data_IF_421385066118
#
_entry.id   IF_421385066118
#
_cell.length_a   1.000
_cell.length_b   1.000
_cell.length_c   1.000
_cell.angle_alpha   90.00
_cell.angle_beta   90.00
_cell.angle_gamma   90.00
#
_symmetry.space_group_name_H-M   'P 1'
#
loop_
_entity.id
_entity.type
_entity.pdbx_description
1 polymer ?
#
# COMPACT_ATOMS: atom_id res chain seq x y z
N UNK A 1 10.53 -17.34 -30.44
CA UNK A 1 12.15 -17.34 -30.26
C UNK A 1 12.40 -16.20 -29.13
N UNK A 2 12.68 -17.30 -27.88
CA UNK A 2 12.33 -16.15 -26.54
C UNK A 2 13.91 -15.55 -26.12
N UNK A 3 14.40 -14.50 -26.09
CA UNK A 3 15.48 -14.10 -25.68
C UNK A 3 15.88 -14.82 -24.43
N UNK A 4 16.93 -15.97 -24.10
CA UNK A 4 17.64 -16.32 -22.93
C UNK A 4 18.39 -15.11 -22.36
N UNK A 5 17.51 -15.01 -21.39
CA UNK A 5 18.15 -14.05 -19.88
C UNK A 5 19.42 -14.52 -19.70
N UNK A 6 20.97 -13.90 -20.46
CA UNK A 6 22.25 -14.22 -19.77
C UNK A 6 22.28 -13.85 -18.81
N UNK A 7 22.38 -14.82 -17.49
CA UNK A 7 22.97 -14.23 -16.10
C UNK A 7 24.15 -13.60 -16.33
N UNK A 8 24.91 -12.83 -15.95
CA UNK A 8 26.81 -12.83 -16.88
C UNK A 8 26.95 -14.27 -15.88
N UNK A 9 28.08 -14.59 -16.21
CA UNK A 9 28.95 -15.16 -15.06
C UNK A 9 29.44 -14.29 -14.38
N UNK A 10 29.83 -14.97 -13.05
CA UNK A 10 30.22 -13.99 -12.08
C UNK A 10 31.58 -13.81 -12.72
N UNK A 11 31.95 -12.48 -12.33
CA UNK A 11 32.88 -11.99 -13.56
C UNK A 11 34.42 -12.05 -12.39
N UNK A 12 34.09 -12.61 -10.80
CA UNK A 12 35.18 -12.39 -10.28
C UNK A 12 35.55 -13.86 -9.36
N UNK A 13 36.97 -13.99 -9.29
CA UNK A 13 37.34 -15.21 -8.47
C UNK A 13 36.40 -15.73 -7.07
N UNK A 14 36.15 -16.85 -6.49
CA UNK A 14 35.55 -17.42 -5.45
C UNK A 14 36.09 -16.67 -4.30
N UNK A 15 37.31 -16.96 -4.24
CA UNK A 15 37.96 -16.54 -2.81
C UNK A 15 38.43 -14.93 -2.90
N UNK A 16 38.19 -13.93 -4.00
CA UNK A 16 38.32 -12.87 -3.67
C UNK A 16 37.79 -11.78 -2.96
N UNK A 17 38.93 -10.50 -2.30
CA UNK A 17 37.64 -9.80 -1.39
C UNK A 17 36.94 -9.33 -2.07
N UNK A 18 36.04 -8.95 -3.27
CA UNK A 18 35.22 -8.90 -4.23
C UNK A 18 34.06 -9.66 -4.03
N UNK A 19 34.11 -10.91 -4.35
CA UNK A 19 33.34 -11.68 -3.56
C UNK A 19 32.65 -12.35 -2.29
N UNK A 20 33.79 -11.86 -1.34
CA UNK A 20 33.53 -11.85 -0.05
C UNK A 20 32.54 -10.57 -0.12
N UNK A 21 32.98 -9.44 -0.65
CA UNK A 21 31.96 -8.13 -0.36
C UNK A 21 30.99 -8.36 -0.66
N UNK A 22 30.74 -9.25 -2.03
CA UNK A 22 29.50 -8.75 -2.81
C UNK A 22 28.51 -10.37 -1.98
N UNK A 23 28.93 -11.57 -1.02
CA UNK A 23 28.58 -12.16 0.10
C UNK A 23 28.14 -11.69 0.78
N UNK A 24 29.03 -10.87 1.38
CA UNK A 24 28.58 -9.64 2.62
C UNK A 24 27.07 -9.14 2.02
N UNK A 25 27.28 -8.06 0.62
CA UNK A 25 26.16 -7.34 0.50
C UNK A 25 25.09 -8.26 0.42
N UNK A 26 25.04 -9.49 -0.75
CA UNK A 26 23.85 -10.26 -0.60
C UNK A 26 23.37 -10.98 0.21
N UNK A 27 24.27 -10.79 1.97
CA UNK A 27 23.76 -11.64 3.19
C UNK A 27 23.04 -10.31 3.99
N UNK A 28 23.27 -9.08 3.67
CA UNK A 28 23.22 -8.18 4.14
C UNK A 28 21.61 -7.45 3.20
N UNK A 29 21.15 -7.94 2.10
CA UNK A 29 19.77 -7.94 1.63
C UNK A 29 19.04 -9.16 2.36
N UNK A 30 18.96 -9.00 3.81
CA UNK A 30 18.85 -9.86 4.61
C UNK A 30 17.06 -8.89 4.45
N UNK A 31 16.13 -9.24 4.58
CA UNK A 31 14.54 -8.78 4.22
C UNK A 31 14.79 -7.36 5.87
N UNK A 32 14.45 -6.04 5.34
CA UNK A 32 14.22 -5.58 6.34
C UNK A 32 13.62 -6.16 7.34
N UNK A 33 13.50 -5.49 8.81
CA UNK A 33 12.67 -6.32 9.77
C UNK A 33 11.37 -5.65 9.44
N UNK A 34 10.52 -6.54 9.99
CA UNK A 34 8.54 -6.14 9.94
C UNK A 34 8.37 -4.74 10.38
N UNK A 35 9.33 -4.80 12.02
CA UNK A 35 9.04 -3.26 12.53
C UNK A 35 9.57 -2.00 12.20
N UNK A 36 10.71 -2.35 11.14
CA UNK A 36 11.83 -0.92 10.10
C UNK A 36 10.58 -0.84 9.31
N UNK A 37 9.96 -1.64 8.49
CA UNK A 37 9.44 -1.81 7.38
C UNK A 37 7.70 -0.98 7.69
N UNK A 38 7.34 -1.05 8.79
CA UNK A 38 6.31 -0.04 9.76
C UNK A 38 6.23 1.27 9.75
N UNK A 39 7.31 1.02 10.17
CA UNK A 39 7.91 2.98 10.84
C UNK A 39 8.24 3.15 9.78
N UNK A 40 9.20 3.12 8.41
CA UNK A 40 9.40 3.03 7.31
C UNK A 40 8.16 3.47 6.25
N UNK A 41 7.33 2.95 6.54
CA UNK A 41 5.96 2.74 5.24
C UNK A 41 5.26 4.42 5.89
N UNK A 42 5.03 4.23 7.56
CA UNK A 42 4.47 5.32 8.26
C UNK A 42 4.98 6.74 7.70
N UNK A 43 6.56 6.64 7.96
CA UNK A 43 7.57 7.69 7.70
C UNK A 43 7.06 8.08 6.00
N UNK A 44 7.29 7.03 5.25
CA UNK A 44 6.93 7.77 3.78
C UNK A 44 5.16 8.23 3.61
N UNK A 45 4.34 7.90 4.16
CA UNK A 45 3.02 8.07 3.73
C UNK A 45 2.93 9.73 4.26
N UNK A 46 3.91 9.62 5.37
CA UNK A 46 3.46 11.34 6.44
C UNK A 46 4.72 11.80 5.40
N UNK A 47 5.49 11.62 4.92
CA UNK A 47 6.15 12.46 3.68
C UNK A 47 5.70 12.81 2.43
N UNK A 48 4.81 11.60 2.33
CA UNK A 48 4.45 12.39 0.66
C UNK A 48 3.29 13.50 0.96
N UNK A 49 2.07 12.87 1.62
CA UNK A 49 1.42 13.74 1.56
C UNK A 49 1.60 14.75 2.39
N UNK A 50 2.71 15.86 2.72
CA UNK A 50 3.24 16.62 3.69
C UNK A 50 3.80 17.23 1.90
N UNK A 51 4.93 16.54 1.19
CA UNK A 51 5.67 16.84 0.33
C UNK A 51 4.54 17.33 -0.95
N UNK A 52 3.38 16.34 -1.45
CA UNK A 52 2.39 16.26 -2.56
C UNK A 52 1.10 17.19 -2.35
N UNK A 53 0.60 17.05 -0.90
CA UNK A 53 -0.85 17.80 -0.81
C UNK A 53 -0.40 19.03 0.61
N UNK A 54 0.88 19.55 0.32
CA UNK A 54 1.11 20.50 1.38
C UNK A 54 -0.03 21.72 2.14
N UNK A 55 -0.57 21.95 0.86
CA UNK A 55 -2.12 22.88 1.05
C UNK A 55 -3.72 22.10 0.90
N UNK A 56 -3.58 20.90 1.28
CA UNK A 56 -5.08 20.14 1.48
C UNK A 56 -5.01 18.98 2.48
N UNK A 57 -4.11 17.99 2.26
CA UNK A 57 -3.98 17.08 2.95
C UNK A 57 -3.11 16.76 4.74
N UNK A 58 -2.03 17.70 3.96
CA UNK A 58 -1.37 17.80 5.09
C UNK A 58 -1.97 18.90 6.25
N UNK A 59 -2.80 19.13 6.03
CA UNK A 59 -3.41 20.34 7.14
C UNK A 59 -4.73 19.52 8.14
N UNK A 60 -5.23 18.69 7.12
CA UNK A 60 -5.68 17.82 7.69
C UNK A 60 -6.08 16.60 8.04
N UNK A 61 -4.99 15.74 8.37
CA UNK A 61 -4.24 14.63 8.40
C UNK A 61 -3.37 14.99 9.36
N UNK A 62 -3.25 14.54 10.61
CA UNK A 62 -1.90 14.51 11.29
C UNK A 62 -1.02 13.60 10.55
N UNK A 63 0.19 13.49 10.75
CA UNK A 63 1.13 12.75 10.94
C UNK A 63 1.26 11.41 11.72
N UNK A 64 0.57 11.62 12.82
CA UNK A 64 1.16 10.52 13.97
C UNK A 64 -0.24 9.56 13.56
N UNK A 65 -1.48 9.54 12.61
CA UNK A 65 -2.41 8.90 12.74
C UNK A 65 -1.85 8.13 11.22
N UNK A 66 -0.71 7.77 10.67
CA UNK A 66 -0.71 6.60 9.93
C UNK A 66 -0.18 5.18 10.72
N UNK A 67 -0.92 4.22 10.33
CA UNK A 67 -0.58 3.14 10.61
C UNK A 67 0.32 2.01 9.62
N UNK A 68 1.43 1.95 10.02
CA UNK A 68 2.01 0.79 9.25
C UNK A 68 2.07 -0.06 8.95
N UNK A 69 1.91 -1.51 7.66
CA UNK A 69 1.83 -2.67 7.58
C UNK A 69 2.97 -2.81 7.04
N UNK A 70 4.21 -4.24 7.48
CA UNK A 70 5.17 -4.76 6.63
C UNK A 70 4.93 -5.15 4.92
N UNK A 71 5.47 -6.03 4.16
CA UNK A 71 5.07 -6.35 3.28
C UNK A 71 4.66 -7.84 3.28
N UNK A 72 3.39 -7.93 2.59
CA UNK A 72 3.32 -9.65 2.83
C UNK A 72 3.48 -10.32 1.57
N UNK A 73 4.14 -11.57 1.76
CA UNK A 73 4.42 -12.70 1.24
C UNK A 73 3.48 -13.57 1.18
N UNK A 74 2.48 -13.83 -0.27
CA UNK A 74 1.31 -14.92 -0.16
C UNK A 74 1.90 -15.77 -1.24
N UNK A 75 1.38 -16.94 -0.65
CA UNK A 75 2.09 -18.30 -0.80
C UNK A 75 2.30 -18.20 -2.80
N UNK A 76 3.04 -18.70 -3.85
CA UNK A 76 2.77 -18.13 -4.72
C UNK A 76 3.07 -16.81 -5.71
N UNK A 77 4.18 -15.96 -5.01
CA UNK A 77 4.64 -15.47 -5.60
C UNK A 77 4.28 -13.65 -5.60
N UNK A 78 3.00 -13.49 -5.09
CA UNK A 78 2.27 -12.49 -4.88
C UNK A 78 2.96 -11.66 -3.71
N UNK A 79 3.66 -10.77 -4.00
CA UNK A 79 4.13 -9.66 -2.72
C UNK A 79 3.37 -8.31 -2.83
N UNK A 80 2.82 -8.11 -1.53
CA UNK A 80 2.15 -6.94 -1.49
C UNK A 80 3.53 -5.85 -0.49
N UNK A 81 3.44 -4.72 -1.56
CA UNK A 81 4.69 -3.79 -0.17
C UNK A 81 4.20 -3.72 0.71
N UNK A 82 5.10 -2.84 1.68
CA UNK A 82 4.91 -2.02 3.04
C UNK A 82 4.08 -1.18 2.55
N UNK A 83 2.78 -0.96 3.38
CA UNK A 83 2.11 0.29 3.34
C UNK A 83 1.65 0.91 4.61
N UNK A 84 1.37 1.99 4.31
CA UNK A 84 0.14 2.73 5.82
C UNK A 84 -0.88 3.10 5.33
N UNK A 85 -1.57 3.12 6.30
CA UNK A 85 -2.97 4.03 6.59
C UNK A 85 -3.59 4.69 7.48
N UNK A 86 -4.36 5.50 6.80
CA UNK A 86 -5.20 6.84 7.92
C UNK A 86 -6.22 7.05 7.89
N UNK A 87 -6.91 6.35 9.10
CA UNK A 87 -8.68 6.31 9.10
C UNK A 87 -9.16 8.20 9.22
N UNK A 88 -10.20 8.05 8.33
CA UNK A 88 -10.31 9.94 8.32
C UNK A 88 -11.86 10.15 9.05
N UNK A 89 -12.05 9.00 9.56
CA UNK A 89 -13.73 9.14 10.39
C UNK A 89 -14.25 8.90 8.71
N UNK A 90 -15.86 8.63 9.23
CA UNK A 90 -17.13 8.37 8.26
C UNK A 90 -17.02 6.69 7.48
N UNK A 91 -16.08 6.46 8.11
CA UNK A 91 -16.01 5.15 7.47
C UNK A 91 -14.62 4.98 6.05
N UNK A 92 -14.23 6.15 6.00
CA UNK A 92 -12.82 6.69 4.44
C UNK A 92 -11.50 6.36 5.52
N UNK A 93 -11.05 5.81 4.53
CA UNK A 93 -9.46 5.89 4.97
C UNK A 93 -8.36 5.91 3.55
N UNK A 94 -7.29 6.75 4.06
CA UNK A 94 -6.39 6.65 3.00
C UNK A 94 -5.28 5.29 3.51
N UNK A 95 -4.92 4.65 1.81
CA UNK A 95 -3.83 3.87 2.17
C UNK A 95 -2.42 4.37 1.02
N UNK A 96 -1.59 4.53 1.70
CA UNK A 96 -0.23 4.80 1.08
C UNK A 96 0.80 3.64 0.58
N UNK A 97 1.36 3.48 -0.42
CA UNK A 97 2.24 2.59 -0.95
C UNK A 97 3.54 2.82 -1.33
N UNK A 98 4.35 2.49 -1.72
CA UNK A 98 5.58 2.69 -2.46
C UNK A 98 5.68 1.94 -3.37
N UNK A 99 5.14 1.63 -4.66
CA UNK A 99 5.23 0.98 -5.80
C UNK A 99 6.84 1.16 -6.28
N UNK A 100 6.91 -0.07 -6.30
CA UNK A 100 8.45 -0.26 -7.37
C UNK A 100 8.52 -0.64 -8.59
N UNK A 101 8.65 -0.37 -9.99
CA UNK A 101 8.43 -0.77 -10.62
C UNK A 101 9.90 -0.66 -11.78
N UNK A 102 10.57 -1.61 -12.44
CA UNK A 102 10.99 -1.71 -13.57
C UNK A 102 11.57 -0.13 -14.00
N UNK A 103 10.55 0.34 -15.15
CA UNK A 103 10.48 1.59 -16.14
C UNK A 103 10.46 2.48 -15.12
N UNK A 104 9.43 2.97 -13.94
CA UNK A 104 10.03 4.30 -13.26
C UNK A 104 10.56 4.44 -12.11
N UNK A 105 11.14 2.96 -11.92
CA UNK A 105 11.21 3.66 -10.21
C UNK A 105 10.64 3.66 -8.86
N UNK A 106 10.91 3.77 -8.12
CA UNK A 106 10.44 4.17 -6.67
C UNK A 106 9.14 5.29 -6.74
N UNK A 107 7.84 5.20 -6.75
CA UNK A 107 6.64 6.12 -6.54
C UNK A 107 5.88 5.48 -5.85
N UNK A 108 5.59 7.01 -5.12
CA UNK A 108 4.40 6.95 -4.12
C UNK A 108 2.75 6.79 -4.50
N UNK A 109 1.75 5.98 -3.99
CA UNK A 109 1.04 5.79 -4.56
C UNK A 109 -0.29 5.68 -3.57
N UNK A 110 -1.18 6.87 -3.39
CA UNK A 110 -1.93 7.25 -1.89
C UNK A 110 -3.27 7.08 -3.15
N UNK A 111 -4.20 6.29 -1.87
CA UNK A 111 -5.22 5.94 -2.66
C UNK A 111 -6.64 5.99 -1.36
N UNK A 112 -7.33 7.18 -1.70
CA UNK A 112 -8.70 7.04 -1.49
C UNK A 112 -9.19 5.74 -1.36
N UNK A 113 -9.95 4.99 0.48
CA UNK A 113 -10.96 4.05 -0.16
C UNK A 113 -12.27 4.79 0.64
N UNK A 114 -13.05 4.82 0.21
CA UNK A 114 -14.97 5.23 0.64
C UNK A 114 -15.83 4.25 0.41
N UNK A 115 -16.75 4.30 1.85
CA UNK A 115 -17.83 3.53 1.14
C UNK A 115 -18.51 3.84 -0.06
N UNK A 116 -19.26 2.76 -0.15
CA UNK A 116 -19.96 2.99 -1.65
C UNK A 116 -21.52 3.04 -1.10
N UNK A 117 -22.26 4.15 -1.91
CA UNK A 117 -23.90 4.70 -2.00
C UNK A 117 -24.60 3.46 -1.80
N UNK A 118 -24.07 2.46 -2.64
CA UNK A 118 -25.08 1.02 -2.42
C UNK A 118 -24.98 0.14 -1.02
N UNK A 119 -23.90 0.65 -0.14
CA UNK A 119 -24.03 -0.31 1.28
C UNK A 119 -23.53 -1.70 0.81
N UNK A 120 -22.56 -2.35 -0.04
CA UNK A 120 -22.11 -3.33 -0.29
C UNK A 120 -20.56 -3.68 0.00
N UNK A 121 -19.94 -2.41 -0.02
CA UNK A 121 -18.52 -2.40 0.00
C UNK A 121 -18.10 -0.72 -0.26
N UNK A 122 -16.71 -1.12 -0.75
CA UNK A 122 -15.75 0.30 -0.65
C UNK A 122 -15.62 0.31 -2.56
N UNK A 123 -15.16 1.10 -2.54
CA UNK A 123 -14.48 2.16 -3.79
C UNK A 123 -12.85 2.23 -3.31
N UNK A 124 -12.08 1.72 -4.32
CA UNK A 124 -10.61 2.67 -4.54
C UNK A 124 -10.15 3.54 -5.27
N UNK A 125 -10.02 4.63 -4.68
CA UNK A 125 -9.94 5.63 -5.78
C UNK A 125 -8.53 6.17 -5.64
N UNK A 126 -7.33 6.12 -6.47
CA UNK A 126 -6.02 6.72 -6.51
C UNK A 126 -6.51 8.74 -6.52
N UNK A 127 -5.49 8.71 -5.66
CA UNK A 127 -4.95 10.04 -5.80
C UNK A 127 -3.69 10.41 -6.56
N UNK A 128 -3.81 10.90 -7.63
CA UNK A 128 -3.16 11.04 -8.39
C UNK A 128 -1.93 12.54 -8.07
N UNK A 129 -2.95 13.52 -7.98
CA UNK A 129 -2.19 15.22 -7.64
C UNK A 129 -3.44 15.46 -7.30
N UNK A 130 -2.83 17.10 -6.23
CA UNK A 130 -3.77 17.68 -5.37
C UNK A 130 -5.47 18.01 -6.29
N UNK A 131 -5.28 18.61 -7.57
CA UNK A 131 -6.25 18.71 -8.78
C UNK A 131 -7.69 17.37 -8.32
N UNK A 132 -7.16 16.16 -8.35
CA UNK A 132 -7.63 15.27 -8.53
C UNK A 132 -7.95 14.96 -7.56
N UNK A 133 -7.68 14.96 -5.92
CA UNK A 133 -8.25 15.06 -4.65
C UNK A 133 -9.46 16.38 -4.67
N UNK A 134 -9.04 17.39 -5.15
CA UNK A 134 -9.93 18.05 -5.39
C UNK A 134 -11.36 17.96 -6.04
N UNK A 135 -11.13 17.16 -7.16
CA UNK A 135 -12.50 16.92 -7.90
C UNK A 135 -12.92 15.51 -6.65
N UNK A 136 -12.40 14.35 -6.43
CA UNK A 136 -12.76 13.38 -5.53
C UNK A 136 -13.75 14.01 -4.58
N UNK A 137 -13.18 15.18 -3.46
CA UNK A 137 -13.55 15.54 -2.83
C UNK A 137 -14.98 16.67 -3.00
N UNK A 138 -15.04 17.11 -3.80
CA UNK A 138 -16.03 17.78 -4.81
C UNK A 138 -17.37 16.15 -5.17
N UNK A 139 -16.92 15.35 -5.46
CA UNK A 139 -17.77 14.33 -5.96
C UNK A 139 -18.44 13.20 -4.52
N UNK A 140 -17.55 13.69 -3.16
CA UNK A 140 -18.44 12.58 -2.50
C UNK A 140 -18.83 13.64 -1.41
N UNK A 141 -18.61 14.65 -1.53
CA UNK A 141 -19.61 16.08 -0.97
C UNK A 141 -21.12 15.71 -0.13
N UNK A 142 -21.65 15.17 -1.61
CA UNK A 142 -23.21 15.49 -1.37
C UNK A 142 -23.47 14.14 -1.07
N UNK A 143 -22.83 12.65 -1.05
CA UNK A 143 -23.25 11.78 -0.83
C UNK A 143 -22.34 11.49 0.56
N UNK A 144 -22.24 12.53 1.65
CA UNK A 144 -21.42 12.56 3.02
C UNK A 144 -20.26 11.77 3.07
N UNK A 145 -19.36 11.61 2.01
CA UNK A 145 -18.45 10.74 2.02
C UNK A 145 -18.26 9.09 1.49
N UNK A 146 -19.42 9.20 0.78
CA UNK A 146 -19.57 7.82 0.15
C UNK A 146 -19.70 7.65 -1.23
N UNK A 147 -18.76 6.90 -1.86
CA UNK A 147 -18.40 7.08 -3.56
C UNK A 147 -19.93 6.46 -4.06
N UNK A 148 -20.24 7.30 -5.65
CA UNK A 148 -21.13 7.02 -5.98
C UNK A 148 -20.85 5.10 -6.88
N UNK A 149 -22.07 4.44 -6.98
CA UNK A 149 -22.53 3.11 -7.13
C UNK A 149 -22.31 3.61 -8.83
N UNK A 150 -21.18 2.84 -9.45
CA UNK A 150 -21.38 2.55 -11.08
C UNK A 150 -21.83 1.34 -11.33
N UNK A 151 -22.77 0.71 -11.78
CA UNK A 151 -23.19 -0.70 -12.18
C UNK A 151 -22.39 -0.84 -13.14
N UNK A 152 -21.23 -0.36 -14.24
CA UNK A 152 -20.82 -0.49 -15.22
C UNK A 152 -19.29 -0.74 -14.54
N UNK A 153 -18.91 -0.45 -13.76
CA UNK A 153 -17.77 -0.55 -12.85
C UNK A 153 -17.89 -2.06 -12.39
N UNK A 154 -17.15 -3.68 -12.18
CA UNK A 154 -16.65 -4.56 -11.55
C UNK A 154 -16.57 -4.14 -10.48
N UNK A 155 -17.63 -4.42 -9.22
CA UNK A 155 -17.74 -4.78 -8.35
C UNK A 155 -17.01 -3.28 -6.50
N UNK A 156 -18.35 -2.65 -6.45
CA UNK A 156 -17.53 -2.13 -5.21
C UNK A 156 -16.69 -2.95 -3.84
N UNK A 157 -15.81 -4.28 -4.67
CA UNK A 157 -15.79 -5.01 -3.41
C UNK A 157 -14.51 -4.64 -3.37
N UNK A 158 -13.73 -3.56 -2.74
CA UNK A 158 -12.44 -3.67 -1.63
C UNK A 158 -12.08 -3.96 -0.86
N UNK A 159 -13.32 -5.28 -0.80
CA UNK A 159 -13.01 -6.49 0.58
C UNK A 159 -13.27 -7.92 -0.75
N UNK A 160 -12.42 -8.08 -1.47
CA UNK A 160 -12.17 -9.58 -1.35
C UNK A 160 -12.04 -10.33 -0.15
N UNK A 161 -13.30 -11.17 -0.13
CA UNK A 161 -12.87 -12.42 1.02
C UNK A 161 -11.74 -12.68 0.74
N UNK A 162 -11.09 -12.32 2.19
CA UNK A 162 -9.61 -13.09 2.27
C UNK A 162 -10.47 -15.15 2.50
N UNK A 163 -9.94 -15.50 2.03
CA UNK A 163 -10.46 -17.20 1.94
C UNK A 163 -10.53 -17.79 3.37
N UNK A 164 -11.29 -17.69 3.69
CA UNK A 164 -12.12 -18.10 4.95
C UNK A 164 -11.19 -19.46 5.52
N UNK A 165 -10.25 -18.98 6.59
CA UNK A 165 -8.84 -19.48 6.91
C UNK A 165 -9.87 -20.18 7.89
N UNK A 166 -10.19 -21.62 7.43
CA UNK A 166 -10.32 -22.21 8.32
C UNK A 166 -9.48 -22.83 9.78
N UNK A 167 -9.87 -22.04 10.87
CA UNK A 167 -8.92 -22.21 11.92
C UNK A 167 -9.37 -21.10 12.78
N UNK A 168 -9.37 -20.07 12.80
CA UNK A 168 -9.55 -18.88 13.71
C UNK A 168 -10.56 -18.90 14.39
N UNK A 169 -10.82 -19.06 15.90
CA UNK A 169 -11.52 -19.17 17.14
C UNK A 169 -11.93 -17.98 17.14
N UNK A 170 -13.70 -17.77 17.15
CA UNK A 170 -14.63 -16.66 17.31
C UNK A 170 -14.79 -16.61 18.79
N UNK A 171 -13.85 -15.78 19.19
CA UNK A 171 -14.06 -15.72 20.97
C UNK A 171 -15.53 -14.72 20.74
N UNK A 172 -16.61 -15.72 21.04
CA UNK A 172 -17.56 -14.82 21.28
C UNK A 172 -18.05 -14.96 23.27
N UNK A 173 -18.01 -12.89 22.98
CA UNK A 173 -18.71 -12.36 24.12
C UNK A 173 -19.96 -12.08 24.20
N UNK A 174 -21.30 -13.20 24.47
CA UNK A 174 -22.11 -13.04 25.05
C UNK A 174 -21.83 -12.22 25.78
N UNK A 175 -22.40 -10.86 26.12
CA UNK A 175 -22.68 -10.31 27.58
C UNK A 175 -24.24 -10.05 27.71
N UNK A 176 -24.86 -11.12 28.72
CA UNK A 176 -26.30 -11.02 28.84
C UNK A 176 -26.28 -10.03 30.17
#
# INVERSE_FOLDING_TARGET
MDPVLHTPARPYEPDSPLAYLMEIAAAAVDEEPEDEQRDGAETGAAHHVYAAYAYSLAQAVDSAVWQGYPCVREHGARRFEASAVALLGGGLWLHHTLRVTEADGAHDVLTLIAPCTCGRGYADITIDTEDVLMEILAELKPTYGRSLHDDQAPDCHSVQQAPAVAGWPRSARSIG
#
